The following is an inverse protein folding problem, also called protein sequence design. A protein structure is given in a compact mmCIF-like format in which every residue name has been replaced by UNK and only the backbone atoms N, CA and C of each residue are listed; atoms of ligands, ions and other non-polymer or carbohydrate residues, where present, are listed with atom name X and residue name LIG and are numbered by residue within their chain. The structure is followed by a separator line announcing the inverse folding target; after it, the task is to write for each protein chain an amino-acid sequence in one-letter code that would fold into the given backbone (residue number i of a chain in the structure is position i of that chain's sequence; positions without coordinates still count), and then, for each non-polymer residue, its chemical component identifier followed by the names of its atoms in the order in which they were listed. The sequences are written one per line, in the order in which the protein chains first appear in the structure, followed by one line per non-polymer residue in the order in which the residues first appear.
data_IF_031325998721
#
_entry.id   IF_031325998721
#
_cell.length_a   1.000
_cell.length_b   1.000
_cell.length_c   1.000
_cell.angle_alpha   90.00
_cell.angle_beta   90.00
_cell.angle_gamma   90.00
#
_symmetry.space_group_name_H-M   'P 1'
#
loop_
_entity.id
_entity.type
_entity.pdbx_description
1 polymer ?
#
# COMPACT_ATOMS: atom_id res chain seq x y z
N UNK A 1 -14.06 -4.36 0.88
CA UNK A 1 -13.85 -4.90 2.16
C UNK A 1 -13.77 -4.31 3.49
N UNK A 2 -12.81 -3.74 3.61
CA UNK A 2 -12.26 -2.97 4.59
C UNK A 2 -13.58 -2.09 5.35
N UNK A 3 -14.31 -0.83 4.48
CA UNK A 3 -15.44 -0.18 5.09
C UNK A 3 -15.99 -1.52 6.26
N UNK A 4 -16.55 -2.44 5.69
CA UNK A 4 -17.51 -3.62 6.71
C UNK A 4 -16.70 -4.05 7.91
N UNK A 5 -15.86 -4.41 7.35
CA UNK A 5 -15.03 -4.74 8.63
C UNK A 5 -15.26 -3.53 9.87
N UNK A 6 -14.68 -2.64 9.53
CA UNK A 6 -14.87 -1.13 9.84
C UNK A 6 -16.19 -1.10 10.90
N UNK A 7 -17.52 -1.39 10.11
CA UNK A 7 -18.22 -1.61 10.35
C UNK A 7 -19.21 -2.74 11.45
N UNK A 8 -18.39 -3.37 11.63
CA UNK A 8 -18.31 -4.53 12.50
C UNK A 8 -19.15 -5.26 11.63
N UNK A 9 -19.33 -5.99 10.50
CA UNK A 9 -19.73 -7.01 9.91
C UNK A 9 -18.96 -8.11 9.32
N UNK A 10 -17.58 -7.56 9.91
CA UNK A 10 -17.18 -8.97 10.33
C UNK A 10 -15.73 -9.03 10.05
N UNK A 11 -14.78 -9.70 9.42
CA UNK A 11 -12.96 -9.69 9.26
C UNK A 11 -12.67 -9.69 7.32
N UNK A 12 -11.50 -9.11 7.04
CA UNK A 12 -11.08 -8.99 5.81
C UNK A 12 -9.59 -8.87 6.29
N UNK A 13 -9.24 -9.78 4.59
CA UNK A 13 -7.67 -9.67 4.43
C UNK A 13 -7.54 -8.43 3.50
N UNK A 14 -6.30 -7.85 3.95
CA UNK A 14 -6.30 -6.63 3.51
C UNK A 14 -4.49 -6.09 3.25
N UNK A 15 -4.21 -5.16 2.50
CA UNK A 15 -3.01 -5.07 2.47
C UNK A 15 -2.41 -3.83 3.55
N UNK A 16 -1.54 -4.48 4.64
CA UNK A 16 -1.47 -3.47 5.67
C UNK A 16 -1.20 -1.93 5.65
N UNK A 17 -0.47 -1.56 4.56
CA UNK A 17 0.27 -0.71 4.24
C UNK A 17 -0.64 0.54 3.49
N UNK A 18 -2.17 0.12 3.25
CA UNK A 18 -3.05 1.03 3.09
C UNK A 18 -4.21 1.58 4.22
N UNK A 19 -3.81 1.11 4.99
CA UNK A 19 -4.81 0.57 6.15
C UNK A 19 -4.09 1.03 7.83
N UNK A 20 -2.61 1.76 7.12
CA UNK A 20 -1.87 1.99 8.43
C UNK A 20 -2.45 2.83 9.37
N UNK A 21 -2.80 4.52 9.18
CA UNK A 21 -4.03 5.28 9.63
C UNK A 21 -5.35 4.29 10.29
N UNK A 22 -6.19 3.79 9.77
CA UNK A 22 -6.96 2.67 10.44
C UNK A 22 -6.65 1.84 12.51
N UNK A 23 -5.12 1.66 11.85
CA UNK A 23 -5.04 0.63 12.76
C UNK A 23 -4.26 1.09 13.65
N UNK A 24 -3.69 2.64 13.67
CA UNK A 24 -3.49 3.37 14.25
C UNK A 24 -4.05 3.52 15.01
N UNK A 25 -5.07 4.34 14.46
CA UNK A 25 -6.39 4.83 15.24
C UNK A 25 -7.55 3.83 15.92
N UNK A 26 -7.11 2.43 15.79
CA UNK A 26 -7.65 1.48 16.24
C UNK A 26 -8.93 1.47 15.85
N UNK A 27 -9.51 1.66 14.70
CA UNK A 27 -10.75 1.62 13.86
C UNK A 27 -10.65 0.05 13.14
N UNK A 28 -9.31 -0.79 13.15
CA UNK A 28 -9.26 -1.75 13.03
C UNK A 28 -7.71 -2.41 13.46
N UNK A 29 -8.10 -3.88 13.84
CA UNK A 29 -7.04 -3.87 14.93
C UNK A 29 -6.55 -5.40 13.96
N UNK A 30 -5.62 -5.59 13.86
CA UNK A 30 -5.19 -6.88 13.55
C UNK A 30 -5.00 -8.07 14.05
N UNK A 31 -6.07 -8.86 13.86
CA UNK A 31 -6.33 -10.32 15.31
C UNK A 31 -5.61 -11.20 15.56
N UNK A 32 -4.15 -11.79 14.27
CA UNK A 32 -3.35 -12.67 14.40
C UNK A 32 -2.21 -11.94 13.72
N UNK A 33 -0.84 -12.30 14.56
CA UNK A 33 0.43 -11.90 14.20
C UNK A 33 0.98 -12.34 12.53
N UNK A 34 0.18 -12.37 11.94
CA UNK A 34 0.39 -13.08 10.50
C UNK A 34 0.13 -12.16 9.56
N UNK A 35 1.45 -12.50 8.40
CA UNK A 35 0.86 -11.39 6.94
C UNK A 35 1.28 -12.61 6.19
N UNK A 36 0.33 -12.64 5.09
CA UNK A 36 0.58 -13.90 4.08
C UNK A 36 1.12 -12.77 2.89
N UNK A 37 1.63 -13.34 2.57
CA UNK A 37 2.49 -13.07 0.96
C UNK A 37 1.21 -13.63 -0.07
N UNK A 38 1.19 -12.92 -1.18
CA UNK A 38 0.49 -13.51 -2.24
C UNK A 38 1.10 -13.60 -3.72
N UNK A 39 2.61 -13.04 -3.53
CA UNK A 39 2.96 -12.90 -4.79
C UNK A 39 3.11 -11.98 -5.35
N UNK A 40 2.22 -10.73 -4.94
CA UNK A 40 1.82 -9.77 -5.80
C UNK A 40 2.23 -7.82 -5.18
N UNK A 41 2.92 -7.16 -6.14
CA UNK A 41 3.76 -6.01 -5.86
C UNK A 41 2.83 -5.09 -6.81
N UNK A 42 3.00 -3.74 -6.17
CA UNK A 42 2.30 -2.17 -7.15
C UNK A 42 4.22 -2.04 -8.05
N UNK A 43 3.24 -1.73 -9.29
CA UNK A 43 4.38 -1.27 -9.96
C UNK A 43 3.94 0.33 -10.40
N UNK A 44 5.32 0.58 -10.59
CA UNK A 44 5.34 2.15 -11.36
C UNK A 44 5.55 1.54 -12.84
N UNK A 45 4.75 1.82 -13.36
CA UNK A 45 4.82 1.43 -15.00
C UNK A 45 4.85 2.81 -16.30
N UNK A 46 5.27 2.42 -16.83
CA UNK A 46 5.81 3.63 -18.09
C UNK A 46 6.77 2.59 -19.50
N UNK A 47 6.33 3.30 -20.40
CA UNK A 47 7.08 2.95 -21.57
C UNK A 47 8.86 3.07 -21.61
N UNK A 48 9.30 2.27 -21.40
CA UNK A 48 10.95 1.67 -21.16
C UNK A 48 11.88 3.30 -21.85
N UNK A 49 11.33 3.30 -23.41
CA UNK A 49 11.78 4.44 -24.16
C UNK A 49 11.63 5.96 -23.23
N UNK A 50 10.97 6.17 -22.25
CA UNK A 50 10.17 7.36 -22.11
C UNK A 50 10.58 7.55 -20.29
N UNK A 51 12.08 6.71 -20.05
CA UNK A 51 12.25 6.40 -18.62
C UNK A 51 13.15 7.59 -18.24
N UNK A 52 13.79 8.17 -19.12
CA UNK A 52 14.40 9.65 -18.35
C UNK A 52 13.50 10.89 -19.17
N UNK A 53 12.83 10.78 -19.77
CA UNK A 53 11.51 12.37 -19.76
C UNK A 53 11.83 12.71 -18.09
N UNK A 54 11.99 13.75 -18.44
CA UNK A 54 12.23 14.76 -16.91
C UNK A 54 11.26 14.58 -16.04
N UNK A 55 10.36 15.02 -16.45
CA UNK A 55 9.07 14.71 -16.16
C UNK A 55 8.81 13.55 -15.37
N UNK A 56 8.64 12.23 -15.84
CA UNK A 56 9.11 10.68 -15.64
C UNK A 56 9.71 10.12 -14.63
N UNK A 57 11.09 10.82 -14.81
CA UNK A 57 12.25 10.68 -13.71
C UNK A 57 11.67 11.42 -12.46
N UNK A 58 11.75 12.65 -12.04
CA UNK A 58 11.21 13.42 -11.10
C UNK A 58 10.11 12.42 -10.94
N UNK A 59 9.10 12.31 -11.30
CA UNK A 59 8.09 11.76 -10.51
C UNK A 59 8.65 10.41 -9.94
N UNK A 60 9.04 9.61 -10.96
CA UNK A 60 9.47 8.18 -10.48
C UNK A 60 10.62 8.23 -9.02
N UNK A 61 11.17 9.34 -9.26
CA UNK A 61 12.58 9.39 -8.21
C UNK A 61 12.10 9.91 -7.15
N UNK A 62 10.94 10.96 -7.27
CA UNK A 62 10.01 11.78 -5.76
C UNK A 62 9.49 10.25 -5.16
N UNK A 63 8.35 9.25 -5.86
CA UNK A 63 7.42 8.48 -5.47
C UNK A 63 8.49 7.02 -4.79
N UNK A 64 9.25 7.18 -5.22
CA UNK A 64 10.13 6.27 -4.58
C UNK A 64 11.07 6.53 -2.87
N UNK A 65 11.72 7.70 -2.92
CA UNK A 65 11.82 8.60 -2.21
C UNK A 65 10.56 7.98 -0.97
N UNK A 66 9.13 9.00 -1.20
CA UNK A 66 8.30 8.61 -0.17
C UNK A 66 7.99 7.19 0.50
N UNK A 67 8.32 6.08 -0.46
CA UNK A 67 8.11 4.62 -0.26
C UNK A 67 9.55 4.19 0.46
N UNK A 68 10.43 4.61 0.56
CA UNK A 68 11.79 4.59 0.69
C UNK A 68 11.77 4.74 2.53
N UNK A 69 10.64 4.62 3.37
CA UNK A 69 10.94 5.11 4.58
C UNK A 69 10.76 4.02 5.20
N UNK A 70 11.40 3.88 6.48
CA UNK A 70 11.95 2.40 6.84
C UNK A 70 10.95 1.45 7.51
#
# INVERSE_FOLDING_TARGET
EANAAMAGHGVAILTRALFKNEIADGRLVQPFDLVGDDGHAYWLVYPTARRNVPKIRAFRDWILAEIACP
#
